data_IF_560455631551
#
_entry.id   IF_560455631551
#
_cell.length_a   1.000
_cell.length_b   1.000
_cell.length_c   1.000
_cell.angle_alpha   90.00
_cell.angle_beta   90.00
_cell.angle_gamma   90.00
#
_symmetry.space_group_name_H-M   'P 1'
#
loop_
_entity.id
_entity.type
_entity.pdbx_description
1 polymer ?
#
# COMPACT_ATOMS: atom_id res chain seq x y z
N UNK A 1 -20.53 7.28 -13.42
CA UNK A 1 -21.58 6.65 -12.51
C UNK A 1 -20.75 5.58 -11.49
N UNK A 2 -20.60 5.72 -10.26
CA UNK A 2 -19.82 5.29 -9.51
C UNK A 2 -21.20 4.99 -8.21
N UNK A 3 -22.25 5.27 -8.04
CA UNK A 3 -23.48 5.68 -7.06
C UNK A 3 -24.21 4.53 -6.58
N UNK A 4 -23.65 3.29 -7.00
CA UNK A 4 -24.76 2.64 -6.03
C UNK A 4 -23.73 1.67 -4.84
N UNK A 5 -22.99 0.43 -5.28
CA UNK A 5 -22.53 -0.09 -4.25
C UNK A 5 -21.84 0.76 -2.67
N UNK A 6 -21.30 1.65 -3.32
CA UNK A 6 -20.98 2.29 -1.99
C UNK A 6 -22.16 2.80 -1.36
N UNK A 7 -23.06 3.37 -1.78
CA UNK A 7 -23.92 4.14 -1.46
C UNK A 7 -25.46 3.02 -0.59
N UNK A 8 -25.12 1.43 -0.86
CA UNK A 8 -25.69 0.85 -0.04
C UNK A 8 -24.90 -0.14 0.91
N UNK A 9 -23.13 0.32 0.73
CA UNK A 9 -22.74 0.20 1.89
C UNK A 9 -22.72 1.11 2.87
N UNK A 10 -22.42 2.17 2.44
CA UNK A 10 -22.65 3.13 3.91
C UNK A 10 -24.46 3.08 4.46
N UNK A 11 -25.88 3.00 3.56
CA UNK A 11 -27.08 2.11 4.62
C UNK A 11 -26.98 1.13 5.27
N UNK A 12 -25.77 0.08 4.83
CA UNK A 12 -26.39 -1.23 5.84
C UNK A 12 -25.45 -0.99 7.12
N UNK A 13 -24.14 -0.24 6.43
CA UNK A 13 -23.46 -0.06 7.97
C UNK A 13 -24.62 0.67 8.86
N UNK A 14 -25.27 1.65 8.99
CA UNK A 14 -25.82 2.38 9.84
C UNK A 14 -27.13 2.25 9.81
N UNK A 15 -27.78 1.86 8.45
CA UNK A 15 -29.35 2.21 8.52
C UNK A 15 -29.92 0.78 9.24
N UNK A 16 -29.29 -0.73 9.07
CA UNK A 16 -29.65 -1.18 9.48
C UNK A 16 -30.47 -2.00 11.09
N UNK A 17 -31.73 -2.69 10.83
CA UNK A 17 -31.98 -3.26 12.21
C UNK A 17 -30.95 -3.91 12.71
N UNK A 18 -30.09 -3.97 11.94
CA UNK A 18 -28.66 -5.06 13.17
C UNK A 18 -27.58 -3.54 13.36
N UNK A 19 -27.60 -3.59 14.60
CA UNK A 19 -26.48 -2.39 15.16
C UNK A 19 -25.53 -3.32 15.26
N UNK A 20 -24.23 -3.07 14.61
CA UNK A 20 -23.22 -3.55 14.81
C UNK A 20 -22.48 -3.25 15.73
N UNK A 21 -21.56 -3.81 16.24
CA UNK A 21 -20.44 -3.08 17.36
C UNK A 21 -18.89 -2.49 16.76
N UNK A 22 -18.42 -3.71 15.79
CA UNK A 22 -17.11 -3.78 15.20
C UNK A 22 -17.61 -3.71 13.86
N UNK A 23 -17.01 -2.58 12.87
CA UNK A 23 -17.10 -3.07 11.29
C UNK A 23 -15.34 -2.74 11.01
N UNK A 24 -15.21 -3.63 10.18
CA UNK A 24 -13.83 -3.89 8.94
C UNK A 24 -14.33 -3.38 8.10
N UNK A 25 -13.77 -2.23 6.87
CA UNK A 25 -14.06 -2.14 5.28
C UNK A 25 -12.35 -2.02 5.36
N UNK A 26 -12.43 -2.61 4.22
CA UNK A 26 -11.10 -2.84 3.73
C UNK A 26 -11.25 -2.79 1.70
N UNK A 27 -11.34 -1.53 1.64
CA UNK A 27 -11.73 -1.29 0.19
C UNK A 27 -10.79 -0.12 -0.32
N UNK A 28 -10.13 -0.09 -1.78
CA UNK A 28 -9.20 0.68 -2.42
C UNK A 28 -9.66 2.11 -2.84
N UNK A 29 -10.75 2.14 -3.11
CA UNK A 29 -11.66 3.55 -3.44
C UNK A 29 -12.40 4.53 -2.44
N UNK A 30 -12.25 3.90 -1.03
CA UNK A 30 -13.21 4.88 -0.51
C UNK A 30 -14.82 4.80 -0.58
N UNK A 31 -15.72 5.35 0.43
CA UNK A 31 -16.88 5.48 0.35
C UNK A 31 -17.48 6.63 0.65
N UNK A 32 -18.43 7.00 -0.39
CA UNK A 32 -19.03 8.37 -0.09
C UNK A 32 -20.11 8.08 0.92
N UNK A 33 -20.43 9.05 2.13
CA UNK A 33 -21.25 8.94 3.10
C UNK A 33 -22.16 9.61 2.91
N UNK A 34 -23.46 9.46 3.90
CA UNK A 34 -24.95 10.14 3.08
C UNK A 34 -25.28 10.45 4.40
N UNK A 35 -26.04 11.58 4.97
CA UNK A 35 -26.26 12.57 5.55
C UNK A 35 -27.46 11.87 6.23
N UNK A 36 -28.48 11.35 5.48
CA UNK A 36 -30.08 11.12 5.52
C UNK A 36 -30.15 9.01 6.13
N UNK A 37 -29.25 9.27 7.21
CA UNK A 37 -29.13 7.79 7.34
C UNK A 37 -29.26 7.87 8.92
N UNK A 38 -30.28 6.76 9.21
CA UNK A 38 -30.18 6.70 11.05
C UNK A 38 -28.91 6.36 11.50
N UNK A 39 -28.27 6.71 13.00
CA UNK A 39 -27.42 6.50 13.41
C UNK A 39 -27.48 5.41 13.95
N UNK A 40 -26.17 4.60 14.15
CA UNK A 40 -25.55 3.71 14.30
C UNK A 40 -25.11 3.99 15.70
N UNK A 41 -25.85 4.10 16.93
CA UNK A 41 -25.61 4.02 18.28
C UNK A 41 -24.87 3.15 18.86
N UNK A 42 -25.29 1.70 18.08
CA UNK A 42 -23.94 1.07 18.91
C UNK A 42 -22.49 0.65 18.58
N UNK A 43 -22.22 1.15 17.15
CA UNK A 43 -20.56 1.08 16.36
C UNK A 43 -19.73 1.97 17.36
N UNK A 44 -18.84 1.23 17.87
CA UNK A 44 -17.62 1.34 19.12
C UNK A 44 -16.46 1.17 18.66
N UNK A 45 -16.18 0.52 16.97
CA UNK A 45 -14.64 0.60 16.42
C UNK A 45 -15.21 0.09 15.37
N UNK A 46 -14.33 0.86 14.31
CA UNK A 46 -14.75 1.00 12.98
C UNK A 46 -13.53 1.45 12.52
N UNK A 47 -13.35 0.44 11.46
CA UNK A 47 -11.85 0.67 10.24
C UNK A 47 -12.75 1.02 9.20
N UNK A 48 -12.47 2.39 8.31
CA UNK A 48 -13.63 2.74 7.23
C UNK A 48 -12.61 3.64 5.88
N UNK A 49 -12.24 3.18 4.39
CA UNK A 49 -12.01 4.23 3.97
C UNK A 49 -12.93 5.04 3.22
N UNK A 50 -12.87 6.64 3.70
CA UNK A 50 -13.51 7.43 3.01
C UNK A 50 -13.29 8.24 2.22
N UNK A 51 -14.32 8.73 0.96
CA UNK A 51 -13.65 8.89 -0.12
C UNK A 51 -12.87 10.74 0.37
N UNK A 52 -13.48 11.68 1.31
CA UNK A 52 -13.32 12.67 1.51
C UNK A 52 -13.16 13.21 3.59
N UNK A 53 -12.47 14.27 3.89
CA UNK A 53 -12.36 15.09 5.18
C UNK A 53 -14.07 15.08 5.49
N UNK A 54 -15.26 15.19 4.38
CA UNK A 54 -16.15 15.68 4.62
C UNK A 54 -17.16 14.53 5.09
N UNK A 55 -16.77 13.57 4.69
CA UNK A 55 -17.27 12.12 5.06
C UNK A 55 -17.15 11.54 6.19
N UNK A 56 -15.93 12.03 7.29
CA UNK A 56 -15.82 12.30 8.84
C UNK A 56 -16.77 12.68 9.32
N UNK A 57 -16.71 13.83 8.92
CA UNK A 57 -18.14 14.61 9.55
C UNK A 57 -19.41 13.55 9.33
N UNK A 58 -20.31 13.43 8.40
CA UNK A 58 -21.03 12.53 8.04
C UNK A 58 -20.65 11.19 9.34
N UNK A 59 -19.83 10.49 9.26
CA UNK A 59 -19.04 9.31 10.62
C UNK A 59 -19.74 9.94 11.44
N UNK A 60 -19.49 11.06 12.05
CA UNK A 60 -19.77 11.30 13.68
C UNK A 60 -20.89 11.55 13.24
N UNK A 61 -22.14 11.75 12.93
CA UNK A 61 -23.32 11.88 13.15
C UNK A 61 -23.80 10.43 13.04
N UNK A 62 -23.42 9.37 11.99
CA UNK A 62 -23.56 8.01 11.84
C UNK A 62 -23.48 7.38 13.21
N UNK A 63 -22.37 7.71 14.23
CA UNK A 63 -21.38 6.58 14.60
C UNK A 63 -21.27 7.94 15.95
N UNK A 64 -22.05 8.47 17.06
CA UNK A 64 -21.81 9.04 17.91
C UNK A 64 -21.07 8.37 19.17
N UNK A 65 -21.23 7.47 19.13
CA UNK A 65 -20.68 6.39 20.37
C UNK A 65 -19.44 5.49 19.76
N UNK A 66 -18.57 5.94 18.99
CA UNK A 66 -17.54 5.33 18.68
C UNK A 66 -16.05 5.48 19.96
N UNK A 67 -15.81 4.25 19.93
CA UNK A 67 -14.62 4.31 21.28
C UNK A 67 -13.07 4.07 20.36
N UNK A 68 -12.91 3.84 19.34
CA UNK A 68 -12.08 3.27 18.31
C UNK A 68 -12.78 3.66 16.80
N UNK A 69 -11.58 4.61 15.95
CA UNK A 69 -11.47 4.75 14.51
C UNK A 69 -10.19 5.15 13.82
N UNK A 70 -10.36 4.48 12.77
CA UNK A 70 -9.54 4.15 11.66
C UNK A 70 -9.65 4.47 10.74
N UNK A 71 -9.09 5.24 10.30
CA UNK A 71 -9.90 6.19 9.21
C UNK A 71 -8.68 6.15 7.67
N UNK A 72 -9.18 6.16 6.75
CA UNK A 72 -7.95 6.22 5.70
C UNK A 72 -9.01 7.40 4.59
N UNK A 73 -8.25 8.19 4.11
CA UNK A 73 -8.92 9.23 3.47
C UNK A 73 -8.22 8.98 1.92
N UNK A 74 -9.38 8.74 0.90
CA UNK A 74 -8.69 8.31 -0.43
C UNK A 74 -8.87 9.55 -1.71
N UNK A 75 -9.30 10.33 -1.36
CA UNK A 75 -9.39 11.75 -1.71
C UNK A 75 -9.48 13.36 -1.30
N UNK A 76 -9.00 14.01 -2.09
CA UNK A 76 -9.54 15.50 -1.24
C UNK A 76 -10.08 16.57 -2.62
N UNK A 77 -10.69 17.04 -2.52
CA UNK A 77 -11.25 17.89 -3.03
C UNK A 77 -10.64 19.14 -2.76
N UNK A 78 -9.45 19.97 -3.52
CA UNK A 78 -9.05 21.54 -3.30
C UNK A 78 -9.90 22.31 -2.81
N UNK A 79 -11.31 22.55 -2.44
CA UNK A 79 -12.26 23.54 -1.99
C UNK A 79 -11.71 24.05 -0.66
N UNK A 80 -11.07 24.56 -0.34
CA UNK A 80 -10.68 25.10 0.88
C UNK A 80 -12.03 25.36 1.82
N UNK A 81 -12.34 23.92 2.48
CA UNK A 81 -13.10 24.34 3.47
C UNK A 81 -13.29 24.59 4.91
N UNK A 82 -13.42 26.11 5.16
CA UNK A 82 -13.95 26.56 6.27
C UNK A 82 -14.69 25.88 6.89
N UNK A 83 -14.23 24.31 7.44
CA UNK A 83 -15.40 23.78 8.11
C UNK A 83 -15.87 24.38 9.53
N UNK A 84 -16.45 24.83 9.76
CA UNK A 84 -17.76 25.66 11.09
C UNK A 84 -18.02 24.06 11.61
N UNK A 85 -16.99 23.32 12.39
CA UNK A 85 -17.54 21.67 12.97
C UNK A 85 -18.31 22.65 14.40
N UNK A 86 -19.46 22.23 14.32
CA UNK A 86 -20.36 21.80 15.83
C UNK A 86 -20.19 21.42 16.55
N UNK A 87 -19.17 21.65 17.28
CA UNK A 87 -19.01 21.10 18.48
C UNK A 87 -19.98 19.57 19.13
N UNK A 88 -21.28 19.53 18.66
CA UNK A 88 -22.46 18.98 19.11
C UNK A 88 -22.43 17.58 18.54
N UNK A 89 -21.77 17.60 17.03
CA UNK A 89 -21.67 16.38 16.68
C UNK A 89 -20.55 15.31 16.91
N UNK A 90 -19.26 15.62 17.67
CA UNK A 90 -18.41 14.91 17.57
C UNK A 90 -18.48 13.61 18.74
N UNK A 91 -17.97 12.40 18.37
CA UNK A 91 -18.12 11.40 19.63
C UNK A 91 -17.26 11.38 20.88
N UNK A 92 -17.89 11.85 21.63
CA UNK A 92 -17.47 12.45 23.42
C UNK A 92 -16.80 11.11 23.78
N UNK A 93 -16.21 9.67 23.25
CA UNK A 93 -15.90 8.90 23.89
C UNK A 93 -14.93 8.07 23.05
N UNK A 94 -14.64 8.40 21.66
CA UNK A 94 -13.43 8.70 20.79
C UNK A 94 -12.16 8.40 21.69
N UNK A 95 -11.61 7.26 22.26
CA UNK A 95 -10.32 6.96 22.93
C UNK A 95 -9.24 6.77 21.77
N UNK A 96 -9.50 5.82 21.20
CA UNK A 96 -8.12 5.49 19.87
C UNK A 96 -8.40 5.95 18.28
N UNK A 97 -7.76 7.11 17.98
CA UNK A 97 -7.82 8.09 16.43
C UNK A 97 -7.07 7.63 15.68
N UNK A 98 -7.06 6.99 14.46
CA UNK A 98 -5.78 6.62 13.57
C UNK A 98 -6.72 7.54 12.22
N UNK A 99 -5.50 8.23 11.82
CA UNK A 99 -5.82 8.86 10.32
C UNK A 99 -4.85 8.78 9.41
N UNK A 100 -5.24 8.45 8.11
CA UNK A 100 -4.51 8.40 7.37
C UNK A 100 -5.02 9.02 5.63
N UNK A 101 -3.89 8.82 5.21
CA UNK A 101 -4.10 9.84 3.45
C UNK A 101 -3.41 8.58 2.69
N UNK A 102 -4.25 8.40 1.35
CA UNK A 102 -3.44 7.34 0.29
C UNK A 102 -2.63 8.37 -0.81
N UNK A 103 -2.82 9.46 -0.96
CA UNK A 103 -2.41 10.08 -2.00
C UNK A 103 -1.50 11.69 -1.51
N UNK A 104 -0.60 11.99 -2.01
CA UNK A 104 -0.09 13.61 -1.54
C UNK A 104 -1.96 14.36 -1.73
N UNK A 105 -2.42 14.79 -0.58
CA UNK A 105 -3.54 15.42 -0.84
C UNK A 105 -3.66 16.02 0.25
N UNK A 106 -3.79 17.93 -0.03
CA UNK A 106 -3.88 18.47 1.17
C UNK A 106 -4.76 18.59 2.24
N UNK A 107 -4.47 17.89 3.08
CA UNK A 107 -5.69 17.85 4.36
C UNK A 107 -4.48 19.05 4.89
N UNK A 108 -5.22 19.89 4.82
CA UNK A 108 -4.77 21.46 5.85
C UNK A 108 -4.30 20.99 7.03
N UNK A 109 -3.25 21.46 7.65
CA UNK A 109 -2.79 21.28 9.21
C UNK A 109 -4.20 21.88 9.74
N UNK A 110 -4.94 23.26 9.75
CA UNK A 110 -5.22 23.79 10.18
C UNK A 110 -6.87 22.81 10.36
N UNK A 111 -7.92 22.30 9.14
CA UNK A 111 -8.32 21.50 8.47
C UNK A 111 -8.31 20.10 9.22
N UNK A 112 -7.30 19.48 9.57
CA UNK A 112 -6.74 18.42 10.84
C UNK A 112 -7.19 19.24 11.95
N UNK A 113 -6.69 20.05 12.52
CA UNK A 113 -6.35 20.33 13.80
C UNK A 113 -7.86 20.98 15.01
N UNK A 114 -8.13 22.10 13.96
CA UNK A 114 -8.95 22.99 14.81
C UNK A 114 -10.36 21.94 14.80
N UNK A 115 -11.08 21.14 13.80
CA UNK A 115 -11.95 20.16 13.88
C UNK A 115 -12.06 18.62 15.03
N UNK A 116 -10.84 18.08 14.81
CA UNK A 116 -10.84 16.68 15.35
C UNK A 116 -9.80 16.63 16.30
N UNK A 117 -9.03 17.41 16.67
CA UNK A 117 -7.66 17.62 17.71
C UNK A 117 -8.38 18.21 19.33
N UNK A 118 -8.84 19.23 18.69
CA UNK A 118 -9.39 20.29 19.99
C UNK A 118 -10.43 20.07 20.56
N UNK A 119 -11.43 18.92 19.53
CA UNK A 119 -12.62 18.97 19.89
C UNK A 119 -13.00 17.49 20.70
N UNK A 120 -12.26 17.17 20.94
CA UNK A 120 -12.11 15.41 21.40
C UNK A 120 -11.44 15.14 22.53
N UNK A 121 -11.93 16.08 23.40
CA UNK A 121 -10.77 15.70 24.46
C UNK A 121 -10.65 14.62 25.00
N UNK A 122 -11.36 13.29 24.91
CA UNK A 122 -11.24 11.36 25.25
C UNK A 122 -10.04 11.05 24.30
N UNK A 123 -9.20 11.35 23.24
CA UNK A 123 -8.61 10.81 22.62
C UNK A 123 -7.55 10.62 23.50
N UNK A 124 -7.11 9.13 24.32
CA UNK A 124 -5.82 8.72 24.66
C UNK A 124 -4.50 8.42 23.76
N UNK A 125 -5.10 7.81 22.59
CA UNK A 125 -4.27 7.25 21.75
C UNK A 125 -4.19 8.06 20.18
N UNK A 126 -3.69 9.18 19.49
CA UNK A 126 -3.83 9.44 18.28
C UNK A 126 -2.64 9.07 17.25
N UNK A 127 -3.04 8.75 15.80
CA UNK A 127 -1.87 8.49 14.70
C UNK A 127 -1.97 9.26 13.86
N UNK A 128 -1.25 9.66 13.18
CA UNK A 128 -1.53 10.89 11.98
C UNK A 128 -0.45 10.27 11.16
N UNK A 129 -1.11 9.59 10.12
CA UNK A 129 -0.18 9.16 8.76
C UNK A 129 -0.40 9.62 7.41
N UNK A 130 0.05 10.98 7.25
CA UNK A 130 -0.37 12.07 6.65
C UNK A 130 0.81 12.39 5.10
N UNK A 131 0.38 12.03 3.98
CA UNK A 131 0.99 12.86 2.78
C UNK A 131 0.70 13.90 2.39
N UNK A 132 1.04 15.24 2.37
CA UNK A 132 0.60 16.73 1.95
C UNK A 132 1.72 17.24 1.16
N UNK A 133 1.97 18.04 0.55
CA UNK A 133 2.55 19.74 0.52
C UNK A 133 2.16 20.95 1.54
N UNK A 134 1.41 20.70 2.17
CA UNK A 134 1.18 21.86 3.14
C UNK A 134 2.59 21.60 4.46
N UNK A 135 2.92 23.43 4.46
CA UNK A 135 4.36 22.97 5.31
C UNK A 135 4.51 23.12 6.83
N UNK A 136 3.00 23.35 7.02
CA UNK A 136 2.65 23.37 8.55
C UNK A 136 2.88 21.96 9.19
N UNK A 137 2.60 21.37 8.41
CA UNK A 137 3.07 19.79 9.08
C UNK A 137 4.43 19.47 9.49
N UNK A 138 5.61 20.33 8.76
CA UNK A 138 6.50 20.16 9.16
C UNK A 138 7.68 21.38 10.46
N UNK A 139 6.27 21.77 10.88
CA UNK A 139 6.00 23.25 12.18
C UNK A 139 6.39 21.68 13.48
N UNK A 140 7.57 22.30 14.21
CA UNK A 140 7.24 20.95 15.59
C UNK A 140 6.49 21.71 16.66
N UNK A 141 6.44 23.25 16.18
CA UNK A 141 5.35 24.21 17.29
C UNK A 141 4.05 23.74 17.19
N UNK A 142 3.67 23.59 16.13
CA UNK A 142 2.36 23.55 15.97
C UNK A 142 1.75 22.46 16.67
N UNK A 143 2.58 21.77 16.12
CA UNK A 143 2.43 19.89 17.02
C UNK A 143 2.52 20.13 18.34
N UNK A 144 3.64 21.09 18.77
CA UNK A 144 3.77 20.73 20.41
C UNK A 144 2.48 21.59 20.88
N UNK A 145 1.76 22.78 20.21
CA UNK A 145 0.66 23.14 20.53
C UNK A 145 -0.44 22.44 20.73
N UNK A 146 -0.58 21.48 19.74
CA UNK A 146 -1.57 20.47 19.58
C UNK A 146 -2.05 19.49 20.79
N UNK A 147 -0.62 18.61 20.85
CA UNK A 147 -0.62 17.96 22.16
C UNK A 147 -0.81 18.82 23.05
N UNK A 148 -0.49 20.08 23.64
CA UNK A 148 -0.30 20.55 24.94
C UNK A 148 -1.58 20.65 25.04
N UNK A 149 -2.87 20.81 24.30
CA UNK A 149 -4.47 20.66 24.06
C UNK A 149 -5.31 19.62 23.98
N UNK A 150 -4.39 18.24 24.52
CA UNK A 150 -4.97 16.80 24.29
C UNK A 150 -4.66 16.10 25.96
N UNK A 151 -5.41 16.65 26.95
CA UNK A 151 -5.39 16.26 28.61
C UNK A 151 -5.26 14.97 28.44
N UNK A 152 -5.73 13.80 27.52
CA UNK A 152 -5.74 12.71 27.83
C UNK A 152 -5.28 11.91 27.04
N UNK A 153 -4.39 12.48 26.15
CA UNK A 153 -3.24 12.24 25.15
C UNK A 153 -2.12 11.06 26.29
N UNK A 154 -2.29 9.76 25.89
CA UNK A 154 -1.26 9.01 26.21
C UNK A 154 -0.15 8.49 25.38
N UNK A 155 -0.24 8.05 24.06
CA UNK A 155 0.31 7.97 22.78
C UNK A 155 0.34 8.94 21.99
N UNK A 156 1.25 9.33 21.09
CA UNK A 156 0.86 10.34 19.86
C UNK A 156 2.26 9.62 18.89
N UNK A 157 1.69 8.97 17.58
CA UNK A 157 2.64 8.23 16.63
C UNK A 157 2.42 9.24 15.46
N UNK A 158 3.55 10.02 15.07
CA UNK A 158 3.51 10.68 13.26
C UNK A 158 3.79 9.95 12.36
N UNK A 159 4.03 9.72 11.00
CA UNK A 159 3.94 9.18 9.46
C UNK A 159 3.83 10.22 8.76
N UNK A 160 4.57 11.02 8.46
CA UNK A 160 4.49 12.52 7.46
C UNK A 160 5.30 12.21 6.28
N UNK A 161 4.56 12.11 5.17
CA UNK A 161 5.24 12.25 3.77
C UNK A 161 4.49 13.60 3.48
N UNK A 162 5.91 14.79 3.57
CA UNK A 162 5.74 16.13 3.02
C UNK A 162 6.70 16.69 1.51
N UNK A 163 6.07 16.87 0.38
CA UNK A 163 6.53 17.34 -0.62
C UNK A 163 7.17 18.88 -0.22
N UNK A 164 8.46 18.24 -0.75
CA UNK A 164 9.37 19.55 -0.52
C UNK A 164 9.12 20.75 -2.37
N UNK A 165 8.58 21.38 -1.63
CA UNK A 165 8.14 22.66 -2.02
C UNK A 165 8.92 24.03 -1.90
N UNK A 166 8.37 24.56 -2.85
CA UNK A 166 9.66 26.22 -2.65
C UNK A 166 9.06 27.17 -1.86
N UNK A 167 7.93 26.91 -1.03
CA UNK A 167 7.26 27.19 0.34
C UNK A 167 8.04 26.53 1.11
N UNK A 168 8.25 25.43 1.38
CA UNK A 168 8.87 24.60 2.38
C UNK A 168 10.33 25.45 2.35
N UNK A 169 10.94 25.41 1.42
CA UNK A 169 12.43 25.80 1.54
C UNK A 169 12.58 26.90 1.86
N UNK A 170 11.64 28.15 1.31
CA UNK A 170 11.77 29.62 1.85
C UNK A 170 11.39 29.80 3.25
N UNK A 171 10.51 29.04 3.77
CA UNK A 171 10.18 28.77 5.15
C UNK A 171 11.30 28.23 6.32
N UNK A 172 11.92 27.59 5.59
CA UNK A 172 12.86 27.14 6.25
C UNK A 172 14.45 27.68 6.07
N UNK A 173 14.61 28.42 4.97
CA UNK A 173 15.61 29.51 4.87
C UNK A 173 16.71 28.87 4.29
N UNK A 174 16.57 27.67 3.86
CA UNK A 174 18.12 26.85 3.18
C UNK A 174 17.42 26.38 2.23
N UNK A 175 17.85 27.01 1.09
CA UNK A 175 17.38 26.45 -0.58
C UNK A 175 18.25 25.18 -0.95
N UNK A 176 18.94 24.49 0.60
CA UNK A 176 19.32 23.43 0.35
C UNK A 176 18.87 22.32 0.87
N UNK A 177 18.36 21.32 0.36
CA UNK A 177 16.97 19.81 1.07
C UNK A 177 18.44 19.74 2.57
N UNK A 178 19.91 19.63 2.43
CA UNK A 178 20.35 19.34 3.28
C UNK A 178 19.92 20.13 5.18
N UNK A 179 19.98 21.38 4.57
CA UNK A 179 19.70 22.43 5.46
C UNK A 179 17.91 22.23 6.20
N UNK A 180 17.67 22.53 5.16
CA UNK A 180 16.23 22.33 5.43
C UNK A 180 15.94 20.86 6.22
N UNK A 181 16.11 19.72 5.59
CA UNK A 181 16.46 18.66 6.88
C UNK A 181 16.93 18.95 8.48
N UNK A 182 18.53 19.64 8.53
CA UNK A 182 18.67 20.08 9.73
C UNK A 182 18.25 21.26 10.50
N UNK A 183 17.06 22.11 9.51
CA UNK A 183 16.07 23.04 10.46
C UNK A 183 15.11 22.42 11.08
N UNK A 184 14.59 21.40 10.28
CA UNK A 184 13.34 20.70 10.74
C UNK A 184 13.34 19.62 12.21
N UNK A 185 15.04 19.21 11.62
CA UNK A 185 15.06 18.33 13.17
C UNK A 185 15.20 19.14 14.12
N UNK A 186 15.71 20.06 14.10
CA UNK A 186 16.12 21.24 15.18
C UNK A 186 14.72 21.75 16.08
N UNK A 187 14.11 22.42 15.05
CA UNK A 187 12.52 22.27 15.52
C UNK A 187 11.91 21.75 16.46
N UNK A 188 11.80 20.04 15.75
CA UNK A 188 11.50 18.82 16.61
C UNK A 188 12.28 18.63 17.72
N UNK A 189 13.65 18.88 17.53
CA UNK A 189 14.24 19.10 19.18
C UNK A 189 14.21 19.93 20.29
N UNK A 190 13.24 21.06 19.63
CA UNK A 190 13.46 22.07 20.92
C UNK A 190 12.23 22.18 21.73
N UNK A 191 10.98 21.68 20.70
CA UNK A 191 9.72 21.85 21.18
C UNK A 191 9.43 20.41 21.62
N UNK A 192 9.91 19.25 21.89
CA UNK A 192 9.40 17.92 22.12
C UNK A 192 10.33 17.70 23.27
N UNK A 193 9.84 16.66 23.75
CA UNK A 193 10.61 16.54 25.21
C UNK A 193 10.81 15.07 25.28
N UNK A 194 11.95 14.81 25.77
CA UNK A 194 12.53 13.50 25.77
C UNK A 194 11.39 11.85 25.38
N UNK A 195 10.42 12.33 25.97
CA UNK A 195 9.24 11.38 25.81
C UNK A 195 8.88 11.17 24.36
N UNK A 196 8.76 12.03 23.46
CA UNK A 196 8.83 11.76 22.31
C UNK A 196 9.91 11.58 21.69
N UNK A 197 10.10 10.45 20.49
CA UNK A 197 11.64 10.40 19.75
C UNK A 197 10.96 10.54 18.26
N UNK A 198 12.04 11.26 17.29
CA UNK A 198 11.21 11.26 15.89
C UNK A 198 12.98 11.13 15.12
N UNK A 199 12.40 10.56 14.10
CA UNK A 199 13.47 10.20 12.75
C UNK A 199 13.07 11.24 11.99
N UNK A 200 13.60 11.77 11.27
CA UNK A 200 13.90 13.26 10.46
C UNK A 200 14.68 12.50 9.01
N UNK A 201 13.96 12.04 7.81
CA UNK A 201 14.92 11.84 6.72
C UNK A 201 14.35 12.38 5.20
N UNK A 202 14.88 12.88 4.17
CA UNK A 202 14.30 13.25 3.20
C UNK A 202 14.82 12.06 1.87
N UNK A 203 13.78 11.69 1.10
CA UNK A 203 14.63 11.91 -0.50
C UNK A 203 14.48 13.27 -1.34
N UNK A 204 15.00 13.01 -2.57
CA UNK A 204 14.69 14.81 -3.23
C UNK A 204 13.18 15.48 -3.22
N UNK A 205 12.23 14.90 -2.94
CA UNK A 205 10.72 15.66 -3.77
C UNK A 205 10.22 15.65 -2.22
N UNK A 206 10.38 14.81 -1.03
CA UNK A 206 9.36 14.30 -0.13
C UNK A 206 10.27 14.16 1.73
N UNK A 207 9.84 15.21 2.38
CA UNK A 207 10.22 15.03 3.75
C UNK A 207 9.51 14.58 4.55
N UNK A 208 10.65 13.20 5.41
CA UNK A 208 9.64 12.34 5.65
C UNK A 208 10.08 12.70 7.65
N UNK A 209 9.05 12.82 8.10
CA UNK A 209 8.75 12.89 9.90
C UNK A 209 8.14 11.63 10.34
N UNK A 210 9.10 10.45 11.34
CA UNK A 210 8.09 9.78 12.03
C UNK A 210 8.51 9.35 13.24
N UNK A 211 7.02 9.29 14.31
CA UNK A 211 7.39 8.78 15.23
C UNK A 211 8.75 7.26 15.56
N UNK A 212 9.31 7.29 16.62
CA UNK A 212 10.06 6.08 16.90
C UNK A 212 9.83 6.02 18.61
N UNK A 213 10.02 4.98 18.89
CA UNK A 213 9.89 3.65 18.29
C UNK A 213 8.59 3.69 17.93
N UNK A 214 8.17 2.83 16.93
CA UNK A 214 6.91 2.08 16.41
C UNK A 214 6.04 1.23 16.99
N UNK A 215 4.73 1.86 18.12
CA UNK A 215 4.16 1.43 18.78
C UNK A 215 3.09 1.38 18.33
N UNK A 216 2.07 0.65 17.21
CA UNK A 216 0.55 0.67 17.23
C UNK A 216 -0.03 -0.36 17.72
N UNK A 217 -1.44 0.32 18.26
CA UNK A 217 -2.45 -0.41 19.10
C UNK A 217 -2.32 -1.54 18.38
N UNK A 218 -2.56 -2.05 17.23
CA UNK A 218 -3.14 -2.69 16.43
C UNK A 218 -2.39 -2.70 14.89
N UNK A 219 -2.41 -3.93 14.52
CA UNK A 219 -2.06 -4.22 13.39
C UNK A 219 -1.99 -3.23 12.14
N UNK A 220 -0.77 -2.99 11.61
CA UNK A 220 -0.44 -1.97 10.63
C UNK A 220 0.14 -2.17 9.38
N UNK A 221 0.00 -1.29 8.12
CA UNK A 221 1.04 -1.40 7.09
C UNK A 221 1.59 -0.26 7.31
N UNK A 222 2.99 0.09 7.06
CA UNK A 222 3.91 0.97 7.36
C UNK A 222 4.58 1.60 6.18
N UNK A 223 4.85 2.47 5.29
CA UNK A 223 5.33 2.96 4.19
C UNK A 223 6.76 4.23 4.45
N UNK A 224 7.90 3.92 3.89
CA UNK A 224 8.97 4.13 4.23
C UNK A 224 9.66 4.15 2.97
N UNK A 225 11.26 4.30 2.91
CA UNK A 225 11.85 4.50 1.99
C UNK A 225 13.63 4.28 2.70
N UNK A 226 14.18 4.01 1.53
CA UNK A 226 15.87 3.15 1.59
C UNK A 226 16.77 4.32 2.67
N UNK A 227 16.33 5.43 2.39
CA UNK A 227 16.52 6.93 2.85
C UNK A 227 16.84 7.04 4.52
N UNK A 228 15.69 6.37 4.83
CA UNK A 228 15.19 6.16 6.24
C UNK A 228 16.42 5.78 7.40
N UNK A 229 17.39 5.02 6.33
CA UNK A 229 18.99 4.24 6.94
C UNK A 229 19.50 5.73 7.24
N UNK A 230 19.25 6.93 6.74
CA UNK A 230 20.15 7.89 6.62
C UNK A 230 19.65 9.26 7.15
N UNK A 231 18.60 8.42 8.66
CA UNK A 231 17.57 9.53 9.19
C UNK A 231 18.15 10.43 10.47
N UNK A 232 17.88 11.55 10.17
CA UNK A 232 18.37 11.85 11.76
C UNK A 232 17.47 11.51 12.87
N UNK A 233 17.90 11.65 13.82
CA UNK A 233 17.36 10.79 14.65
C UNK A 233 17.26 11.50 16.32
N UNK A 234 15.97 11.72 16.95
CA UNK A 234 16.21 12.53 18.38
C UNK A 234 16.80 11.26 19.65
N UNK A 235 16.57 10.16 19.34
CA UNK A 235 17.02 8.75 19.95
C UNK A 235 17.07 7.41 19.50
N UNK A 236 18.42 7.47 19.21
CA UNK A 236 19.45 5.99 18.67
C UNK A 236 18.41 4.73 19.14
N UNK A 237 18.89 4.85 20.49
CA UNK A 237 18.24 3.42 21.50
C UNK A 237 16.82 3.11 21.08
N UNK A 238 15.74 4.19 20.80
CA UNK A 238 14.55 3.68 20.11
C UNK A 238 14.20 3.64 18.80
N UNK A 239 15.58 4.11 18.21
CA UNK A 239 15.36 3.46 16.47
C UNK A 239 15.86 2.10 16.45
N UNK A 240 16.54 1.50 17.15
CA UNK A 240 17.40 0.13 17.85
C UNK A 240 16.22 -0.88 17.54
N UNK A 241 14.83 -0.10 18.68
CA UNK A 241 13.89 -0.83 19.35
C UNK A 241 12.86 -1.59 17.66
N UNK A 242 12.40 -2.99 18.37
CA UNK A 242 11.64 -3.89 17.06
C UNK A 242 10.28 -3.26 16.80
N UNK A 243 10.22 -2.80 15.45
CA UNK A 243 8.36 -2.04 15.43
C UNK A 243 7.29 -3.10 16.18
N UNK A 244 6.36 -2.17 16.71
CA UNK A 244 5.27 -3.39 17.23
C UNK A 244 4.45 -2.90 16.59
N UNK A 245 3.43 -4.29 16.30
CA UNK A 245 2.13 -4.09 15.22
C UNK A 245 2.38 -4.35 13.72
N UNK A 246 3.59 -3.84 13.41
CA UNK A 246 3.59 -4.11 11.93
C UNK A 246 3.69 -4.70 11.17
N UNK A 247 2.49 -5.22 10.42
CA UNK A 247 2.58 -6.53 9.60
C UNK A 247 2.44 -6.46 8.01
N UNK A 248 3.01 -5.51 7.77
CA UNK A 248 3.24 -4.96 6.48
C UNK A 248 4.34 -3.99 6.04
N UNK A 249 5.47 -4.13 5.02
CA UNK A 249 6.16 -2.96 4.82
C UNK A 249 6.09 -2.72 3.63
N UNK A 250 5.51 -1.24 3.56
CA UNK A 250 5.97 -0.35 1.84
C UNK A 250 7.19 0.15 1.83
N UNK A 251 8.19 0.04 0.62
CA UNK A 251 9.26 1.30 0.46
C UNK A 251 9.13 1.28 -0.67
N UNK A 252 9.24 2.92 -1.18
CA UNK A 252 9.86 3.40 -2.06
C UNK A 252 11.14 3.60 -2.30
N UNK A 253 11.62 3.31 -3.34
CA UNK A 253 12.71 3.86 -3.49
C UNK A 253 13.06 5.44 -4.13
N UNK A 254 12.01 5.53 -5.03
CA UNK A 254 11.61 6.22 -5.97
C UNK A 254 12.29 6.78 -7.36
N UNK A 255 12.87 7.00 -7.89
CA UNK A 255 13.62 7.04 -8.98
C UNK A 255 15.23 7.12 -8.87
N UNK A 256 15.58 7.46 -7.95
CA UNK A 256 16.94 7.66 -7.53
C UNK A 256 17.68 6.26 -6.80
N UNK A 257 19.12 6.27 -7.61
CA UNK A 257 20.34 5.04 -7.35
C UNK A 257 20.59 5.09 -6.03
N UNK A 258 20.03 4.07 -5.21
CA UNK A 258 20.03 3.90 -3.27
C UNK A 258 20.91 2.61 -3.69
N UNK A 259 22.14 2.52 -2.70
CA UNK A 259 22.59 1.24 -2.64
C UNK A 259 21.82 0.09 -2.01
N UNK A 260 21.87 -1.09 -2.44
CA UNK A 260 21.19 -2.20 -2.04
C UNK A 260 21.30 -2.20 -0.58
N UNK A 261 22.27 -1.97 0.41
CA UNK A 261 21.68 -2.42 1.99
C UNK A 261 21.68 -1.66 2.91
N UNK A 262 21.05 -0.25 2.38
CA UNK A 262 19.71 1.05 2.28
C UNK A 262 18.60 0.40 2.41
N UNK A 263 18.08 -0.88 1.52
CA UNK A 263 16.57 -1.71 1.59
C UNK A 263 16.99 -2.80 2.79
N UNK A 264 18.33 -3.44 2.77
CA UNK A 264 18.58 -4.36 3.59
C UNK A 264 18.22 -4.05 5.06
N UNK A 265 18.71 -3.14 5.68
CA UNK A 265 18.88 -2.48 6.72
C UNK A 265 17.73 -2.06 7.33
N UNK A 266 16.53 -1.25 6.68
CA UNK A 266 15.50 -0.95 6.34
C UNK A 266 14.90 -2.11 6.71
N UNK A 267 14.65 -2.34 6.34
CA UNK A 267 14.08 -4.05 5.98
C UNK A 267 14.05 -4.78 7.12
N UNK A 268 15.66 -4.98 7.56
CA UNK A 268 15.75 -6.07 8.68
C UNK A 268 14.93 -5.01 10.55
N UNK A 269 15.34 -3.64 10.30
CA UNK A 269 14.53 -3.61 11.55
C UNK A 269 13.00 -4.34 11.45
N UNK A 270 12.47 -4.21 10.26
CA UNK A 270 11.13 -4.98 10.74
C UNK A 270 10.51 -6.19 10.51
N UNK A 271 11.27 -6.87 11.08
CA UNK A 271 11.75 -8.20 11.43
C UNK A 271 10.10 -9.40 11.18
N UNK A 272 9.22 -9.03 12.01
CA UNK A 272 8.26 -10.00 11.76
C UNK A 272 6.81 -9.59 11.14
N UNK A 273 7.28 -8.76 9.46
CA UNK A 273 6.36 -8.05 8.95
C UNK A 273 5.88 -9.72 7.80
N UNK A 274 4.78 -9.76 7.87
CA UNK A 274 4.16 -10.54 6.68
C UNK A 274 3.86 -10.15 5.24
N UNK A 275 4.03 -9.05 4.79
CA UNK A 275 4.01 -8.33 3.67
C UNK A 275 4.91 -7.43 3.20
N UNK A 276 5.70 -7.60 2.29
CA UNK A 276 6.98 -6.55 1.59
C UNK A 276 6.63 -5.71 0.34
N UNK A 277 6.43 -4.98 0.42
CA UNK A 277 6.33 -3.91 -1.26
C UNK A 277 7.29 -2.92 -1.21
N UNK A 278 8.35 -3.79 -2.13
CA UNK A 278 9.18 -2.87 -3.05
C UNK A 278 9.24 -2.07 -4.61
N UNK A 279 8.51 -0.55 -3.85
CA UNK A 279 8.37 -0.17 -5.52
C UNK A 279 9.40 1.05 -5.74
N UNK A 280 9.22 1.18 -7.59
CA UNK A 280 10.20 1.88 -7.71
C UNK A 280 11.55 1.92 -7.62
N UNK A 281 12.10 0.40 -7.55
CA UNK A 281 13.51 -0.12 -6.85
C UNK A 281 14.64 0.53 -8.29
N UNK A 282 15.29 1.52 -8.05
CA UNK A 282 16.66 1.70 -8.41
C UNK A 282 17.70 1.53 -7.34
N UNK A 283 19.14 0.32 -7.93
CA UNK A 283 20.09 0.37 -7.48
C UNK A 283 21.21 0.32 -7.85
N UNK A 284 22.24 0.94 -7.89
CA UNK A 284 23.21 1.73 -8.47
C UNK A 284 24.55 0.37 -8.57
N UNK A 285 24.76 -0.36 -7.07
CA UNK A 285 25.62 -1.61 -6.90
C UNK A 285 25.46 -2.03 -7.88
N UNK A 286 27.03 -2.66 -8.44
CA UNK A 286 27.19 -4.16 -9.32
C UNK A 286 26.90 -5.20 -8.88
N UNK A 287 25.72 -6.00 -9.72
CA UNK A 287 25.81 -7.37 -9.21
C UNK A 287 26.95 -8.32 -8.64
N UNK A 288 28.09 -7.78 -8.91
CA UNK A 288 29.45 -8.52 -8.50
C UNK A 288 30.06 -8.61 -7.14
N UNK A 289 29.60 -7.55 -6.26
CA UNK A 289 30.08 -7.48 -5.12
C UNK A 289 29.12 -8.31 -4.27
N UNK A 290 29.01 -9.37 -4.39
CA UNK A 290 29.09 -10.66 -3.37
C UNK A 290 30.56 -10.92 -2.69
N UNK A 291 31.44 -9.63 -2.09
CA UNK A 291 32.70 -9.83 -1.92
C UNK A 291 32.70 -10.00 -0.37
N UNK A 292 32.55 -11.27 -0.07
CA UNK A 292 33.55 -11.90 0.89
C UNK A 292 33.06 -11.62 2.39
N UNK A 293 31.77 -11.80 2.55
CA UNK A 293 31.40 -12.25 4.12
C UNK A 293 29.74 -12.48 3.61
N UNK A 294 28.90 -13.61 4.05
CA UNK A 294 27.27 -13.94 4.23
C UNK A 294 27.07 -12.58 4.48
N UNK A 295 26.23 -11.65 4.28
CA UNK A 295 25.64 -10.89 5.43
C UNK A 295 24.36 -11.69 5.83
N UNK A 296 24.75 -11.85 6.98
CA UNK A 296 24.02 -12.76 8.17
C UNK A 296 22.48 -12.36 7.06
N UNK A 297 22.04 -13.79 6.59
CA UNK A 297 20.86 -14.01 6.21
C UNK A 297 19.97 -13.21 6.36
N UNK A 298 18.98 -12.08 5.67
CA UNK A 298 17.58 -11.95 6.37
C UNK A 298 16.87 -12.41 6.19
N UNK A 299 16.03 -12.89 7.25
CA UNK A 299 15.52 -13.87 7.53
C UNK A 299 14.38 -13.34 8.12
N UNK A 300 12.95 -13.00 7.20
CA UNK A 300 11.65 -12.80 7.57
C UNK A 300 11.23 -13.53 8.07
N UNK A 301 10.70 -14.36 9.10
CA UNK A 301 10.33 -15.63 9.31
C UNK A 301 8.83 -15.34 8.66
N UNK A 302 8.21 -14.51 9.30
CA UNK A 302 6.65 -14.05 8.98
C UNK A 302 6.54 -13.93 7.48
N UNK A 303 7.20 -13.30 6.42
CA UNK A 303 7.03 -13.02 4.64
C UNK A 303 5.77 -13.94 4.54
N UNK A 304 5.07 -13.69 3.77
CA UNK A 304 4.07 -14.13 2.99
C UNK A 304 4.13 -13.99 1.51
N UNK A 305 4.37 -12.42 1.40
CA UNK A 305 4.23 -11.39 0.12
C UNK A 305 4.73 -10.92 0.32
N UNK A 306 5.42 -10.96 -1.06
CA UNK A 306 6.13 -9.88 -1.80
C UNK A 306 6.28 -9.40 -3.33
N UNK A 307 5.67 -8.36 -2.78
CA UNK A 307 5.90 -7.21 -4.25
C UNK A 307 7.24 -6.70 -4.40
N UNK A 308 7.95 -6.67 -5.47
CA UNK A 308 9.45 -6.14 -6.27
C UNK A 308 9.16 -5.50 -7.17
N UNK A 309 9.00 -4.22 -7.51
CA UNK A 309 8.82 -3.51 -8.37
C UNK A 309 9.90 -2.57 -8.81
N UNK A 310 10.85 -2.79 -9.72
CA UNK A 310 11.86 -1.65 -10.12
C UNK A 310 11.48 -0.49 -11.23
N UNK A 311 12.13 0.46 -10.67
CA UNK A 311 11.50 1.62 -11.90
C UNK A 311 11.94 1.55 -13.34
N UNK A 312 11.10 2.36 -13.88
CA UNK A 312 10.89 1.42 -15.76
C UNK A 312 12.50 2.14 -16.26
N UNK A 313 13.36 2.57 -15.57
CA UNK A 313 14.38 3.13 -16.31
C UNK A 313 15.57 1.98 -15.44
N UNK A 314 15.65 1.12 -14.98
CA UNK A 314 16.49 0.12 -14.11
C UNK A 314 16.40 -1.23 -14.89
N UNK A 315 17.38 -2.23 -13.77
CA UNK A 315 17.57 -3.68 -14.54
C UNK A 315 16.96 -3.56 -12.80
N UNK A 316 16.68 -5.29 -12.93
CA UNK A 316 16.66 -6.04 -11.64
C UNK A 316 17.68 -6.26 -10.80
N UNK A 317 17.56 -5.77 -9.94
CA UNK A 317 18.82 -6.13 -9.13
C UNK A 317 18.80 -7.73 -8.44
N UNK A 318 20.14 -8.52 -8.99
CA UNK A 318 19.77 -9.66 -8.73
C UNK A 318 19.98 -10.39 -7.53
N UNK A 319 21.04 -9.52 -6.07
CA UNK A 319 21.70 -9.89 -5.36
C UNK A 319 20.14 -9.40 -4.61
N UNK A 320 19.94 -8.00 -4.62
CA UNK A 320 18.47 -7.62 -3.68
C UNK A 320 17.28 -8.85 -3.74
N UNK A 321 16.98 -9.03 -5.10
CA UNK A 321 15.79 -10.28 -5.01
C UNK A 321 16.26 -11.21 -4.59
N UNK A 322 17.46 -12.20 -4.85
CA UNK A 322 17.62 -13.24 -4.00
C UNK A 322 17.92 -13.28 -2.66
N UNK A 323 18.09 -12.00 -1.74
CA UNK A 323 18.16 -11.75 -0.84
C UNK A 323 17.34 -11.77 -0.09
N UNK A 324 15.91 -11.39 -0.79
CA UNK A 324 14.38 -11.06 -0.51
C UNK A 324 13.42 -12.46 -0.56
N UNK A 325 14.07 -13.37 -1.98
CA UNK A 325 12.98 -14.27 -2.24
C UNK A 325 13.49 -15.37 -1.34
N UNK A 326 14.97 -16.08 -1.46
CA UNK A 326 15.48 -17.33 -1.13
C UNK A 326 15.71 -16.87 0.36
N UNK A 327 15.01 -18.16 1.09
CA UNK A 327 15.06 -18.11 2.65
C UNK A 327 14.25 -17.78 3.16
N UNK A 328 13.16 -17.05 2.48
CA UNK A 328 11.68 -17.30 3.03
C UNK A 328 10.26 -18.21 2.94
N UNK A 329 10.97 -19.39 3.47
CA UNK A 329 9.77 -20.65 3.69
C UNK A 329 8.17 -20.30 3.34
N UNK A 330 7.61 -19.29 4.17
CA UNK A 330 6.27 -18.45 4.33
C UNK A 330 5.79 -18.29 2.80
N UNK A 331 6.70 -17.74 2.24
CA UNK A 331 6.35 -16.49 1.02
C UNK A 331 5.33 -17.66 0.10
N UNK A 332 4.39 -17.06 -0.28
CA UNK A 332 3.25 -18.01 -0.83
C UNK A 332 2.70 -16.55 -1.90
N UNK A 333 3.10 -15.86 -1.95
CA UNK A 333 2.76 -14.41 -2.73
C UNK A 333 3.63 -14.17 -3.76
N UNK A 334 4.16 -13.37 -4.69
CA UNK A 334 5.27 -12.62 -5.78
C UNK A 334 4.39 -12.28 -6.94
N UNK A 335 4.96 -10.46 -6.33
CA UNK A 335 4.17 -9.33 -7.47
C UNK A 335 5.56 -8.99 -8.11
N UNK A 336 5.51 -8.68 -9.37
CA UNK A 336 7.22 -8.69 -10.04
C UNK A 336 6.77 -7.90 -11.82
N UNK A 337 7.49 -6.96 -11.85
CA UNK A 337 7.67 -7.14 -13.58
C UNK A 337 7.61 -8.73 -14.61
N UNK A 338 6.77 -8.60 -15.43
CA UNK A 338 6.94 -9.62 -15.87
C UNK A 338 8.68 -9.63 -16.73
N UNK A 339 9.03 -8.90 -17.40
CA UNK A 339 10.32 -9.19 -18.49
C UNK A 339 11.26 -9.23 -16.93
N UNK A 340 11.04 -8.66 -15.75
CA UNK A 340 12.40 -8.71 -14.60
C UNK A 340 12.21 -10.71 -14.41
N UNK A 341 11.80 -10.95 -14.19
CA UNK A 341 10.96 -12.45 -14.12
C UNK A 341 11.43 -13.36 -14.94
N UNK A 342 11.47 -12.88 -16.56
CA UNK A 342 12.02 -13.86 -17.21
C UNK A 342 13.31 -13.33 -17.82
N UNK A 343 13.82 -12.48 -17.43
CA UNK A 343 14.93 -12.30 -17.26
C UNK A 343 15.66 -13.31 -16.15
N UNK A 344 15.34 -12.89 -15.20
CA UNK A 344 15.81 -13.84 -13.89
C UNK A 344 15.86 -15.50 -13.97
N UNK A 345 14.49 -16.01 -14.14
CA UNK A 345 14.27 -17.42 -14.71
C UNK A 345 15.04 -17.75 -15.91
N UNK A 346 15.90 -17.16 -16.77
CA UNK A 346 16.67 -17.53 -17.90
C UNK A 346 18.12 -17.26 -17.89
N UNK A 347 18.66 -16.48 -16.79
CA UNK A 347 19.89 -15.80 -16.31
C UNK A 347 20.48 -16.66 -15.21
N UNK A 348 19.26 -17.01 -14.36
CA UNK A 348 20.03 -17.64 -13.18
C UNK A 348 20.58 -18.86 -12.86
N UNK A 349 22.04 -19.26 -12.47
CA UNK A 349 22.26 -20.40 -12.39
C UNK A 349 22.34 -20.20 -10.68
N UNK A 350 22.20 -21.19 -9.61
CA UNK A 350 20.93 -22.50 -10.04
C UNK A 350 19.84 -21.54 -10.28
N UNK A 351 18.73 -22.23 -11.02
CA UNK A 351 17.71 -21.51 -11.67
C UNK A 351 16.39 -21.58 -9.97
N UNK A 352 15.47 -20.29 -10.31
CA UNK A 352 14.83 -19.75 -9.22
C UNK A 352 13.80 -21.06 -8.61
N UNK A 353 14.03 -21.42 -7.61
CA UNK A 353 12.62 -22.40 -6.80
C UNK A 353 11.62 -21.50 -6.14
N UNK A 354 10.80 -21.16 -7.02
CA UNK A 354 9.39 -21.17 -7.02
C UNK A 354 8.23 -21.93 -6.36
N UNK A 355 8.61 -23.41 -5.73
CA UNK A 355 7.56 -24.10 -5.55
C UNK A 355 6.90 -23.97 -3.96
N UNK A 356 7.21 -23.06 -3.45
CA UNK A 356 6.40 -22.27 -2.19
C UNK A 356 5.41 -21.65 -2.79
N UNK A 357 5.67 -20.72 -3.74
CA UNK A 357 4.85 -19.69 -4.40
C UNK A 357 3.48 -19.73 -5.06
N UNK A 358 2.59 -19.88 -4.59
CA UNK A 358 0.76 -19.89 -5.16
C UNK A 358 0.25 -19.04 -5.57
N UNK A 359 0.50 -17.72 -5.74
CA UNK A 359 -0.16 -16.89 -5.93
C UNK A 359 1.21 -15.97 -6.85
N UNK A 360 1.05 -15.46 -7.94
CA UNK A 360 1.85 -14.89 -9.33
C UNK A 360 1.21 -13.98 -9.33
N UNK A 361 1.62 -12.26 -9.22
CA UNK A 361 1.19 -11.23 -10.19
C UNK A 361 1.95 -10.35 -10.70
N UNK A 362 1.83 -10.30 -12.38
CA UNK A 362 3.01 -9.99 -13.25
C UNK A 362 2.63 -8.74 -13.43
N UNK A 363 3.31 -7.37 -14.07
CA UNK A 363 3.18 -6.08 -14.73
C UNK A 363 4.02 -6.55 -15.92
N UNK A 364 3.23 -6.28 -16.78
CA UNK A 364 4.06 -5.88 -18.18
C UNK A 364 4.06 -4.65 -18.78
N UNK A 365 4.74 -3.65 -18.76
CA UNK A 365 4.97 -2.41 -19.69
C UNK A 365 5.44 -2.47 -20.41
N UNK A 366 5.22 -1.18 -21.34
CA UNK A 366 6.09 -1.02 -22.77
C UNK A 366 7.64 -1.47 -23.07
N UNK A 367 8.65 -1.04 -21.65
CA UNK A 367 9.57 -1.10 -21.83
C UNK A 367 10.50 -2.02 -20.94
N UNK A 368 9.49 -3.19 -20.46
CA UNK A 368 9.40 -4.86 -20.05
C UNK A 368 9.19 -5.17 -20.60
N UNK A 369 8.48 -5.20 -21.93
CA UNK A 369 8.32 -6.60 -23.10
C UNK A 369 7.29 -6.63 -23.40
N UNK A 370 6.72 -8.05 -23.59
CA UNK A 370 5.93 -8.61 -24.23
C UNK A 370 5.65 -9.71 -24.03
N UNK A 371 4.39 -10.34 -23.66
CA UNK A 371 3.98 -11.65 -23.22
C UNK A 371 4.37 -12.72 -24.04
N UNK A 372 5.13 -13.74 -24.23
CA UNK A 372 5.55 -14.89 -25.34
C UNK A 372 5.24 -16.13 -24.59
N UNK A 373 4.55 -17.19 -25.54
CA UNK A 373 4.52 -18.36 -26.00
C UNK A 373 5.46 -19.22 -24.98
N UNK A 374 7.05 -18.45 -25.38
CA UNK A 374 7.78 -19.27 -25.07
C UNK A 374 8.90 -19.26 -23.69
N UNK A 375 8.30 -17.86 -23.47
CA UNK A 375 8.47 -17.95 -21.63
C UNK A 375 7.53 -18.57 -20.66
N UNK A 376 5.99 -19.25 -21.42
CA UNK A 376 5.11 -20.04 -20.50
C UNK A 376 6.15 -21.58 -19.92
N UNK A 377 7.38 -21.90 -20.96
CA UNK A 377 7.98 -23.32 -20.11
C UNK A 377 8.31 -22.51 -18.86
N UNK A 378 9.44 -21.65 -19.00
CA UNK A 378 10.08 -21.19 -18.15
C UNK A 378 9.24 -20.88 -16.14
N UNK A 379 7.82 -20.32 -16.63
CA UNK A 379 6.88 -20.07 -15.29
C UNK A 379 6.66 -21.46 -15.10
N UNK A 380 5.90 -22.10 -15.89
CA UNK A 380 5.45 -23.51 -15.39
C UNK A 380 6.62 -24.61 -14.79
N UNK A 381 8.03 -24.58 -14.88
CA UNK A 381 9.07 -25.09 -14.53
C UNK A 381 8.95 -24.25 -12.86
N UNK A 382 9.11 -23.29 -12.87
CA UNK A 382 9.55 -22.50 -11.48
C UNK A 382 8.64 -22.43 -10.69
N UNK A 383 7.39 -22.57 -11.19
CA UNK A 383 5.89 -22.66 -10.55
C UNK A 383 5.22 -23.62 -10.45
N UNK A 384 5.63 -24.46 -9.99
CA UNK A 384 5.05 -25.54 -10.04
C UNK A 384 3.19 -25.67 -9.24
N UNK A 385 3.42 -24.72 -8.66
CA UNK A 385 1.95 -24.92 -6.88
C UNK A 385 1.97 -24.03 -7.38
N UNK A 386 1.60 -23.06 -8.42
CA UNK A 386 0.62 -21.76 -8.69
C UNK A 386 -0.60 -22.22 -8.55
N UNK A 387 -1.66 -21.31 -7.90
CA UNK A 387 -3.12 -21.47 -7.71
C UNK A 387 -3.73 -20.16 -8.08
N UNK A 388 -2.87 -19.08 -8.21
CA UNK A 388 -3.42 -17.93 -9.03
C UNK A 388 -2.26 -17.31 -9.45
N UNK A 389 -3.18 -16.95 -10.80
CA UNK A 389 -1.93 -16.13 -11.86
C UNK A 389 -2.75 -14.79 -12.62
N UNK A 390 -1.95 -13.65 -12.10
CA UNK A 390 -2.40 -12.44 -12.36
C UNK A 390 -1.27 -11.82 -13.57
N UNK A 391 -2.14 -11.23 -14.79
CA UNK A 391 -1.32 -10.70 -15.25
C UNK A 391 -1.56 -9.11 -15.94
N UNK A 392 -0.82 -8.21 -15.24
CA UNK A 392 -1.43 -6.84 -15.81
C UNK A 392 -0.94 -6.41 -16.84
N UNK A 393 -1.05 -5.95 -18.00
CA UNK A 393 -0.55 -5.78 -19.36
C UNK A 393 -0.90 -4.18 -19.48
N UNK A 394 -0.39 -3.07 -19.76
CA UNK A 394 -0.05 -1.98 -19.92
C UNK A 394 -0.91 -1.43 -21.06
N UNK A 395 -0.79 -2.51 -21.97
CA UNK A 395 -1.50 -2.29 -23.48
C UNK A 395 -1.36 -3.43 -23.78
N UNK A 396 -2.89 -4.02 -24.58
CA UNK A 396 -2.57 -5.12 -25.36
C UNK A 396 -1.88 -5.63 -26.56
N UNK A 397 -0.65 -4.65 -26.84
CA UNK A 397 -0.03 -4.93 -27.89
C UNK A 397 1.16 -5.50 -27.54
N UNK A 398 1.41 -5.49 -26.03
CA UNK A 398 1.88 -6.97 -24.96
C UNK A 398 1.54 -8.38 -25.20
N UNK A 399 0.42 -7.92 -25.15
CA UNK A 399 0.02 -9.53 -25.60
C UNK A 399 -0.90 -9.94 -26.84
N UNK A 400 -0.45 -9.06 -27.62
CA UNK A 400 -1.67 -9.31 -28.95
C UNK A 400 -1.61 -10.40 -30.05
N UNK A 401 -0.44 -11.26 -30.26
CA UNK A 401 -0.17 -11.79 -31.13
C UNK A 401 -0.03 -13.01 -31.29
N UNK A 402 -0.14 -13.90 -29.76
CA UNK A 402 -0.65 -15.26 -29.61
C UNK A 402 -1.71 -15.15 -28.55
N UNK A 403 -2.51 -14.11 -28.16
CA UNK A 403 -3.31 -13.54 -26.87
C UNK A 403 -3.85 -15.19 -26.58
N UNK A 404 -5.07 -15.85 -27.69
CA UNK A 404 -5.49 -16.90 -27.15
C UNK A 404 -4.85 -17.93 -26.80
N UNK A 405 -3.51 -18.33 -27.65
CA UNK A 405 -3.08 -19.08 -27.47
C UNK A 405 -2.07 -19.26 -26.07
N UNK A 406 -1.53 -18.11 -25.54
CA UNK A 406 -0.93 -18.01 -24.49
C UNK A 406 -1.75 -18.30 -23.20
N UNK A 407 -3.19 -17.83 -23.59
CA UNK A 407 -4.12 -18.10 -22.32
C UNK A 407 -4.48 -19.43 -22.07
N UNK A 408 -4.79 -20.32 -23.32
CA UNK A 408 -4.91 -21.30 -23.22
C UNK A 408 -4.01 -22.45 -22.53
N UNK A 409 -2.77 -22.27 -23.39
CA UNK A 409 -1.13 -22.67 -22.77
C UNK A 409 -1.38 -23.01 -21.11
N UNK A 410 -1.02 -21.22 -20.56
CA UNK A 410 -1.06 -21.35 -19.16
C UNK A 410 -2.28 -22.08 -18.46
N UNK A 411 -3.58 -21.67 -18.94
CA UNK A 411 -4.38 -22.66 -18.16
C UNK A 411 -4.21 -24.40 -17.86
N UNK A 412 -3.80 -24.91 -19.64
CA UNK A 412 -3.79 -26.03 -19.84
C UNK A 412 -2.57 -26.78 -18.37
N UNK A 413 -1.46 -25.61 -18.67
CA UNK A 413 -0.03 -26.46 -18.40
C UNK A 413 -0.42 -25.89 -16.69
N UNK A 414 -0.55 -25.11 -16.00
CA UNK A 414 -0.50 -25.15 -14.42
C UNK A 414 -2.58 -26.03 -13.99
N UNK A 415 -1.64 -27.23 -13.57
CA UNK A 415 -2.76 -28.16 -13.10
C UNK A 415 -3.59 -27.76 -11.92
N UNK A 416 -3.18 -26.92 -10.64
CA UNK A 416 -3.39 -26.02 -9.29
C UNK A 416 -3.97 -25.10 -9.77
N UNK A 417 -4.32 -24.31 -10.94
CA UNK A 417 -4.47 -22.75 -11.01
C UNK A 417 -6.01 -23.00 -10.59
N UNK A 418 -6.33 -22.08 -9.56
CA UNK A 418 -7.71 -21.70 -9.17
C UNK A 418 -7.86 -20.73 -9.93
N UNK A 419 -6.72 -19.94 -10.29
CA UNK A 419 -7.44 -18.27 -10.63
C UNK A 419 -6.97 -18.00 -11.50
N UNK A 420 -7.25 -16.90 -12.92
CA UNK A 420 -6.17 -16.82 -13.59
C UNK A 420 -7.16 -15.69 -14.17
N UNK A 421 -6.48 -14.08 -13.98
CA UNK A 421 -6.58 -12.86 -14.49
C UNK A 421 -5.72 -12.54 -15.58
N UNK A 422 -5.73 -11.36 -16.84
CA UNK A 422 -5.66 -10.22 -17.90
C UNK A 422 -6.52 -9.53 -17.83
N UNK A 423 -5.80 -8.15 -17.14
CA UNK A 423 -5.91 -6.93 -16.88
C UNK A 423 -5.06 -6.20 -18.11
N UNK A 424 -5.76 -5.24 -19.13
CA UNK A 424 -5.10 -4.68 -19.77
C UNK A 424 -6.14 -3.00 -19.09
N UNK A 425 -4.31 -2.03 -18.87
CA UNK A 425 -4.57 -1.06 -18.16
C UNK A 425 -5.24 0.33 -19.46
N UNK A 426 -4.66 0.05 -20.74
CA UNK A 426 -5.11 0.87 -21.52
C UNK A 426 -5.10 0.23 -23.08
N UNK A 427 -6.29 0.82 -23.61
CA UNK A 427 -7.17 0.18 -25.17
C UNK A 427 -7.91 -0.82 -24.21
N UNK A 428 -7.63 -2.13 -25.26
CA UNK A 428 -8.60 -3.43 -25.39
C UNK A 428 -7.87 -4.16 -25.27
N UNK A 429 -9.09 -5.35 -24.56
CA UNK A 429 -7.77 -6.52 -24.86
C UNK A 429 -8.93 -6.99 -26.03
N UNK A 430 -7.99 -6.93 -27.43
CA UNK A 430 -8.65 -7.64 -28.78
C UNK A 430 -8.27 -9.32 -28.40
N UNK A 431 -9.60 -9.67 -27.72
CA UNK A 431 -9.74 -11.14 -27.68
C UNK A 431 -10.95 -11.51 -28.58
N UNK A 432 -11.16 -10.27 -29.55
CA UNK A 432 -12.49 -9.88 -29.87
C UNK A 432 -12.60 -11.14 -31.71
N UNK A 433 -11.64 -12.03 -31.68
CA UNK A 433 -12.29 -13.10 -32.40
C UNK A 433 -12.67 -14.51 -31.92
N UNK A 434 -12.49 -14.40 -30.60
CA UNK A 434 -13.66 -15.21 -29.73
C UNK A 434 -14.62 -14.45 -29.34
N UNK A 435 -14.93 -13.24 -29.48
CA UNK A 435 -16.25 -12.67 -29.18
C UNK A 435 -17.19 -12.57 -30.52
N UNK A 436 -16.30 -12.34 -31.60
CA UNK A 436 -17.14 -12.28 -32.63
C UNK A 436 -17.23 -13.95 -33.75
N UNK A 437 -16.89 -14.84 -33.02
CA UNK A 437 -17.36 -16.22 -33.81
C UNK A 437 -18.88 -16.52 -32.85
N UNK A 438 -19.21 -17.52 -33.99
CA UNK A 438 -20.80 -17.78 -33.47
C UNK A 438 -20.81 -18.62 -31.98
N UNK A 439 -21.93 -18.37 -31.32
CA UNK A 439 -22.28 -19.32 -29.69
C UNK A 439 -21.84 -19.89 -29.80
N UNK A 440 -21.33 -20.64 -30.49
CA UNK A 440 -21.12 -22.70 -30.98
C UNK A 440 -19.66 -22.77 -30.45
N UNK A 441 -18.99 -21.80 -31.33
CA UNK A 441 -17.47 -21.72 -31.51
C UNK A 441 -17.17 -21.47 -29.66
N UNK A 442 -17.98 -20.18 -29.12
CA UNK A 442 -17.69 -19.81 -27.94
C UNK A 442 -18.02 -20.72 -27.05
N UNK A 443 -19.26 -20.98 -27.12
CA UNK A 443 -19.26 -22.73 -26.29
C UNK A 443 -18.46 -23.58 -26.35
N UNK A 444 -18.11 -24.01 -27.88
CA UNK A 444 -16.42 -24.91 -27.57
C UNK A 444 -15.85 -24.55 -27.19
N UNK A 445 -14.91 -23.72 -27.38
CA UNK A 445 -14.02 -22.91 -26.32
C UNK A 445 -14.24 -22.96 -24.88
N UNK A 446 -15.22 -22.40 -24.82
CA UNK A 446 -15.57 -22.63 -23.46
C UNK A 446 -16.12 -24.13 -22.70
N UNK A 447 -16.41 -25.10 -23.41
CA UNK A 447 -16.20 -26.52 -23.21
C UNK A 447 -15.13 -26.95 -23.19
N UNK A 448 -14.27 -26.59 -24.05
CA UNK A 448 -12.28 -27.40 -23.99
C UNK A 448 -11.56 -26.48 -22.36
N UNK A 449 -12.22 -25.17 -21.69
CA UNK A 449 -12.24 -24.90 -20.44
C UNK A 449 -13.02 -25.11 -19.75
N UNK A 450 -13.98 -25.44 -19.82
CA UNK A 450 -15.08 -25.42 -18.75
C UNK A 450 -14.81 -27.20 -18.40
N UNK A 451 -14.48 -28.38 -18.84
CA UNK A 451 -13.62 -29.42 -18.51
C UNK A 451 -13.45 -29.83 -16.89
N UNK A 452 -12.93 -28.18 -16.59
CA UNK A 452 -11.71 -28.07 -15.55
C UNK A 452 -12.95 -26.52 -14.54
N UNK A 453 -14.47 -26.68 -14.55
CA UNK A 453 -15.33 -26.06 -13.76
C UNK A 453 -15.15 -25.28 -12.81
N UNK A 454 -15.32 -23.92 -14.30
CA UNK A 454 -14.36 -22.61 -14.21
C UNK A 454 -15.75 -21.70 -14.54
N UNK A 455 -16.05 -20.74 -13.24
CA UNK A 455 -16.52 -18.87 -14.13
C UNK A 455 -15.68 -18.38 -14.99
N UNK A 456 -16.08 -17.41 -15.57
CA UNK A 456 -15.74 -16.57 -16.93
C UNK A 456 -16.19 -15.16 -17.27
N UNK A 457 -15.47 -14.23 -16.74
CA UNK A 457 -15.18 -12.42 -16.87
C UNK A 457 -14.98 -12.87 -18.06
N UNK A 458 -15.61 -12.26 -19.43
CA UNK A 458 -14.85 -11.37 -20.67
C UNK A 458 -15.56 -9.94 -20.46
N UNK A 459 -14.46 -9.29 -20.38
CA UNK A 459 -14.68 -8.01 -20.44
C UNK A 459 -13.79 -7.43 -21.45
N UNK A 460 -13.79 -6.17 -21.90
CA UNK A 460 -12.97 -5.31 -23.22
C UNK A 460 -11.92 -5.09 -22.64
N UNK A 461 -11.57 -4.96 -21.29
CA UNK A 461 -9.75 -4.52 -20.69
C UNK A 461 -9.59 -5.72 -19.53
N UNK A 462 -10.41 -6.97 -19.26
CA UNK A 462 -10.34 -7.79 -18.48
C UNK A 462 -10.73 -9.35 -19.14
N UNK A 463 -10.02 -10.24 -18.97
CA UNK A 463 -10.06 -11.82 -18.91
C UNK A 463 -10.16 -11.81 -17.10
N UNK A 464 -11.07 -12.85 -16.94
CA UNK A 464 -10.99 -13.55 -16.01
C UNK A 464 -11.77 -14.94 -15.60
N UNK A 465 -10.81 -15.76 -14.95
CA UNK A 465 -11.23 -16.99 -15.20
C UNK A 465 -11.15 -17.72 -13.59
N UNK A 466 -11.75 -18.62 -12.68
CA UNK A 466 -11.55 -18.99 -11.35
C UNK A 466 -12.53 -20.41 -11.29
N UNK A 467 -12.13 -21.34 -10.25
CA UNK A 467 -12.69 -22.55 -10.57
C UNK A 467 -13.44 -22.93 -8.72
N UNK A 468 -14.86 -22.68 -9.01
CA UNK A 468 -15.87 -22.83 -8.01
C UNK A 468 -15.15 -23.81 -6.78
N UNK A 469 -14.42 -23.13 -5.65
CA UNK A 469 -15.44 -24.49 -4.46
C UNK A 469 -14.95 -23.43 -3.20
N UNK A 470 -14.62 -22.36 -3.34
CA UNK A 470 -14.47 -21.17 -2.26
C UNK A 470 -14.01 -19.72 -2.42
N UNK A 471 -14.93 -19.05 -2.77
CA UNK A 471 -14.30 -17.66 -2.73
C UNK A 471 -14.86 -16.68 -1.38
N UNK A 472 -13.70 -16.18 -0.70
CA UNK A 472 -13.49 -14.92 -0.60
C UNK A 472 -13.63 -13.38 -1.91
N UNK A 473 -14.53 -13.00 -2.42
CA UNK A 473 -14.60 -11.62 -3.44
C UNK A 473 -13.68 -10.45 -2.81
N UNK A 474 -12.06 -10.38 -3.15
CA UNK A 474 -12.03 -9.10 -2.77
C UNK A 474 -12.00 -8.21 -4.04
N UNK A 475 -13.09 -7.41 -3.72
CA UNK A 475 -13.32 -6.44 -5.28
C UNK A 475 -12.30 -5.44 -5.04
#
# INVERSE_FOLDING_TARGET
MTSTTESLISLYIFSTPNKFRKVKLLIDEGIQLKTQVSPNTCLEDLVIPITTVHDLLILFTLAPCLIRLQLCIVRNTSQEFVLQFQLEVMPQVLKEFYIQTIQHQVISFQALLRPLIYNISSIEYLSVAVKTDDPDYADGRLWADVIANMPSLKTFLLGLEIQITANLLTRFSDGIVQGLKLAIFKLFVEHFDSSSSFRIYTNRQTLFIDSIPYRFSCEQSYNTSPEANHALCTNMTYVEQPPHNIVGLGMNGEYFPIVKDDYLEVIRHFSSITYLSLSSINVYDQENEINGVHPIALKLKYLKSLFYLRSTQCKVNRVLFDLLFYGQKRLETLKMMYGDLIYLLRTTSPPINGNHIKDLELFCHGADGAVRLMDLHHLVLTFPQLECLSIQVWSSKLIKKNQVEIIEELIRSFRRLRSFRVICTRGTLKLTRLLMESDQTRLEWLTHINAIGSHLILEPKTLALWKSADITIKI
#
